data_IF_358247914478
#
_entry.id   IF_358247914478
#
_cell.length_a   1.000
_cell.length_b   1.000
_cell.length_c   1.000
_cell.angle_alpha   90.00
_cell.angle_beta   90.00
_cell.angle_gamma   90.00
#
_symmetry.space_group_name_H-M   'P 1'
#
loop_
_entity.id
_entity.type
_entity.pdbx_description
1 polymer ?
#
# COMPACT_ATOMS: atom_id res chain seq x y z
N UNK A 1 -14.68 4.24 27.30
CA UNK A 1 -15.17 3.56 26.08
C UNK A 1 -14.57 4.40 25.01
N UNK A 2 -13.39 4.33 24.39
CA UNK A 2 -12.63 5.53 23.50
C UNK A 2 -11.47 3.81 22.64
N UNK A 3 -11.97 3.30 22.68
CA UNK A 3 -10.64 1.83 22.04
C UNK A 3 -11.28 1.10 21.00
N UNK A 4 -12.60 1.19 20.30
CA UNK A 4 -12.86 0.22 19.82
C UNK A 4 -13.19 0.69 17.81
N UNK A 5 -13.35 2.01 18.15
CA UNK A 5 -13.14 2.95 16.78
C UNK A 5 -11.98 3.03 16.27
N UNK A 6 -10.80 2.58 16.97
CA UNK A 6 -9.23 2.59 15.90
C UNK A 6 -9.09 0.97 15.13
N UNK A 7 -9.57 0.03 16.27
CA UNK A 7 -9.61 -1.28 15.67
C UNK A 7 -10.47 -1.72 14.84
N UNK A 8 -11.03 -1.16 14.51
CA UNK A 8 -12.37 -0.83 13.12
C UNK A 8 -11.96 -1.13 12.00
N UNK A 9 -11.10 0.15 11.90
CA UNK A 9 -10.78 1.00 10.63
C UNK A 9 -9.41 -0.08 10.67
N UNK A 10 -8.70 -0.39 11.14
CA UNK A 10 -7.51 -1.21 10.56
C UNK A 10 -8.16 -2.60 10.08
N UNK A 11 -9.51 -3.21 10.29
CA UNK A 11 -9.88 -4.57 9.44
C UNK A 11 -10.64 -4.25 8.29
N UNK A 12 -10.79 -3.39 7.86
CA UNK A 12 -11.72 -2.36 6.75
C UNK A 12 -10.97 -3.00 5.03
N UNK A 13 -10.50 -4.03 5.01
CA UNK A 13 -9.69 -4.30 3.46
C UNK A 13 -10.29 -3.47 2.48
N UNK A 14 -9.21 -2.57 1.84
CA UNK A 14 -9.47 -1.41 0.71
C UNK A 14 -10.22 -2.48 -0.63
N UNK A 15 -11.49 -1.75 -0.65
CA UNK A 15 -12.26 -2.79 -2.24
C UNK A 15 -11.17 -2.91 -2.78
N UNK A 16 -11.36 -4.36 -3.28
CA UNK A 16 -10.76 -4.95 -4.16
C UNK A 16 -10.39 -4.34 -5.74
N UNK A 17 -11.56 -3.30 -6.19
CA UNK A 17 -11.29 -2.46 -6.93
C UNK A 17 -10.28 -1.45 -7.06
N UNK A 18 -10.47 -0.98 -5.84
CA UNK A 18 -9.17 0.56 -5.39
C UNK A 18 -8.19 -0.26 -5.17
N UNK A 19 -8.26 -1.72 -4.95
CA UNK A 19 -6.28 -2.02 -4.93
C UNK A 19 -5.92 -2.60 -6.28
N UNK A 20 -7.09 -2.91 -6.78
CA UNK A 20 -6.65 -3.46 -8.47
C UNK A 20 -6.24 -2.19 -8.93
N UNK A 21 -6.74 -1.34 -9.01
CA UNK A 21 -6.70 0.18 -9.36
C UNK A 21 -5.46 0.74 -9.11
N UNK A 22 -4.90 0.66 -7.81
CA UNK A 22 -3.88 1.03 -7.40
C UNK A 22 -2.81 0.60 -7.80
N UNK A 23 -2.44 -0.84 -8.13
CA UNK A 23 -1.62 -1.73 -8.60
C UNK A 23 -1.47 -1.60 -10.26
N UNK A 24 -2.67 -1.31 -10.49
CA UNK A 24 -2.65 -0.87 -11.92
C UNK A 24 -1.81 0.47 -12.60
N UNK A 25 -1.56 1.65 -11.70
CA UNK A 25 -0.80 2.73 -11.85
C UNK A 25 0.16 2.32 -11.10
N UNK A 26 0.62 1.88 -10.31
CA UNK A 26 2.13 1.46 -9.84
C UNK A 26 2.72 1.22 -10.65
N UNK A 27 1.90 -0.11 -11.41
CA UNK A 27 2.87 -1.05 -12.56
C UNK A 27 2.98 -0.47 -13.87
N UNK A 28 1.96 0.62 -14.62
CA UNK A 28 2.46 1.07 -15.56
C UNK A 28 3.35 2.41 -15.00
N UNK A 29 3.64 2.57 -14.06
CA UNK A 29 4.64 3.54 -14.39
C UNK A 29 6.09 2.70 -13.81
N UNK A 30 5.67 2.22 -12.79
CA UNK A 30 7.15 0.90 -12.33
C UNK A 30 6.56 -0.50 -12.45
N UNK A 31 6.82 -1.09 -13.70
CA UNK A 31 6.47 -2.51 -14.04
C UNK A 31 7.09 -3.62 -12.92
N UNK A 32 7.79 -3.52 -12.81
CA UNK A 32 8.81 -4.21 -11.94
C UNK A 32 8.56 -4.31 -9.87
N UNK A 33 7.39 -3.31 -9.95
CA UNK A 33 7.20 -2.94 -8.57
C UNK A 33 6.47 -4.10 -7.97
N UNK A 34 7.31 -4.35 -6.67
CA UNK A 34 7.17 -5.67 -5.61
C UNK A 34 6.77 -4.55 -4.52
N UNK A 35 5.79 -5.24 -3.38
CA UNK A 35 5.30 -5.37 -2.13
C UNK A 35 5.87 -6.62 -1.25
N UNK A 36 6.85 -5.93 -0.22
CA UNK A 36 7.31 -6.78 0.62
C UNK A 36 6.97 -6.17 1.98
N UNK A 37 6.62 -7.42 2.93
CA UNK A 37 6.15 -7.02 4.83
C UNK A 37 7.66 -6.69 5.16
N UNK A 38 7.35 -5.87 6.29
CA UNK A 38 8.21 -4.91 7.18
C UNK A 38 8.06 -5.30 8.79
N UNK A 39 8.95 -5.21 9.87
CA UNK A 39 8.39 -5.48 11.16
C UNK A 39 7.32 -5.04 11.62
N UNK A 40 7.01 -3.46 11.17
CA UNK A 40 6.12 -2.55 11.05
C UNK A 40 4.86 -2.27 10.59
N UNK A 41 5.21 -3.05 8.92
CA UNK A 41 3.73 -2.97 7.76
C UNK A 41 4.67 -3.79 6.92
N UNK A 42 3.83 -2.85 5.55
CA UNK A 42 4.44 -3.23 4.49
C UNK A 42 5.15 -2.25 3.77
N UNK A 43 5.58 -2.31 2.64
CA UNK A 43 6.34 -1.28 1.34
C UNK A 43 6.52 -1.99 0.04
N UNK A 44 5.72 -1.06 -0.87
CA UNK A 44 5.70 -1.39 -2.17
C UNK A 44 7.19 -0.83 -2.87
N UNK A 45 8.15 -1.37 -3.36
CA UNK A 45 9.34 -0.60 -4.21
C UNK A 45 9.72 -0.94 -5.27
N UNK A 46 10.06 -0.14 -6.10
CA UNK A 46 10.76 -0.67 -7.53
C UNK A 46 11.92 -1.55 -7.69
N UNK A 47 11.52 -3.32 -7.82
CA UNK A 47 12.68 -3.87 -7.82
C UNK A 47 13.56 -3.95 -8.30
N UNK A 48 13.51 -2.70 -9.70
CA UNK A 48 15.03 -2.48 -10.35
C UNK A 48 15.94 -1.62 -9.75
N UNK A 49 15.36 -0.23 -9.24
CA UNK A 49 16.21 0.43 -8.82
C UNK A 49 16.42 0.01 -7.16
N UNK A 50 15.60 -0.59 -6.14
CA UNK A 50 15.60 -0.47 -4.91
C UNK A 50 14.93 0.34 -4.24
N UNK A 51 14.09 1.27 -4.57
CA UNK A 51 13.69 2.80 -4.27
C UNK A 51 12.43 2.41 -3.73
N UNK A 52 12.09 2.90 -2.95
CA UNK A 52 10.61 2.90 -1.69
C UNK A 52 9.25 3.51 -2.92
N UNK A 53 8.48 3.17 -3.31
CA UNK A 53 7.25 3.81 -4.25
C UNK A 53 6.07 4.21 -3.03
N UNK A 54 6.03 3.62 -1.98
CA UNK A 54 4.85 3.50 -0.90
C UNK A 54 4.59 2.85 0.50
N UNK A 55 4.32 3.00 1.46
CA UNK A 55 4.05 2.04 2.24
C UNK A 55 3.11 2.29 3.61
N UNK A 56 2.81 1.28 4.41
CA UNK A 56 1.75 1.54 5.25
C UNK A 56 2.40 0.59 6.73
N UNK A 57 1.75 1.24 7.22
CA UNK A 57 2.03 0.67 9.05
C UNK A 57 0.42 -0.23 9.69
N UNK A 58 -0.29 -0.62 8.39
CA UNK A 58 -2.11 -1.04 8.68
C UNK A 58 -1.78 -2.21 8.63
N UNK A 59 -1.78 -3.17 9.84
CA UNK A 59 -2.23 -4.33 10.35
C UNK A 59 -2.56 -5.56 9.20
N UNK A 60 -3.22 -6.11 9.10
CA UNK A 60 -3.86 -6.83 8.24
C UNK A 60 -3.26 -6.67 7.06
N UNK A 61 -4.29 -5.93 6.19
CA UNK A 61 -4.13 -5.29 5.01
C UNK A 61 -2.88 -4.21 4.93
N UNK A 62 -1.69 -4.58 5.59
CA UNK A 62 -0.65 -3.48 5.21
C UNK A 62 -0.21 -3.06 3.86
N UNK A 63 -0.14 -4.60 3.31
CA UNK A 63 -0.02 -4.69 1.67
C UNK A 63 -0.82 -3.70 0.64
N UNK A 64 -2.12 -3.68 1.00
CA UNK A 64 -3.15 -3.01 -0.14
C UNK A 64 -3.23 -1.43 0.61
N UNK A 65 -2.43 -1.20 1.42
CA UNK A 65 -2.27 -0.04 2.46
C UNK A 65 -1.07 0.67 1.25
N UNK A 66 -0.09 0.38 1.42
CA UNK A 66 0.99 0.31 0.59
C UNK A 66 0.83 0.56 -1.03
N UNK A 67 -0.12 -0.23 -1.49
CA UNK A 67 0.08 -0.33 -3.00
C UNK A 67 -0.82 1.20 -3.43
N UNK A 68 -1.63 1.34 -2.23
CA UNK A 68 -2.67 2.65 -2.49
C UNK A 68 -1.86 3.98 -2.24
N UNK A 69 -0.73 4.14 -1.27
CA UNK A 69 -0.23 5.02 -0.80
C UNK A 69 1.20 5.04 -1.87
N UNK A 70 1.87 4.33 -3.02
CA UNK A 70 2.23 4.44 -3.79
C UNK A 70 1.44 5.12 -5.39
N UNK A 71 0.53 4.51 -5.20
CA UNK A 71 -0.39 5.31 -5.97
C UNK A 71 -0.69 6.22 -5.93
N UNK A 72 -1.20 7.26 -4.90
CA UNK A 72 -1.51 8.34 -4.39
C UNK A 72 0.16 9.09 -4.84
N UNK A 73 1.30 8.70 -4.66
CA UNK A 73 2.62 9.39 -4.74
C UNK A 73 3.00 9.65 -5.82
N UNK A 74 2.17 8.88 -7.22
CA UNK A 74 2.46 8.71 -8.08
C UNK A 74 1.95 9.88 -9.05
N UNK A 75 0.29 10.06 -8.38
CA UNK A 75 -0.54 10.72 -8.59
C UNK A 75 -0.12 12.19 -8.14
N UNK A 76 0.69 12.31 -7.14
CA UNK A 76 0.96 13.77 -6.53
C UNK A 76 2.30 14.29 -7.36
N UNK A 77 2.64 13.24 -8.06
CA UNK A 77 4.09 13.80 -8.44
C UNK A 77 4.13 14.07 -10.29
#
# INVERSE_FOLDING_TARGET
>A
MRSQVKAAFDRERPGRLVEDAARAIVRNRFPAAASSYTDDGAVVIDAVTGHELGSAVAGDWAVEFAWLSAAESIAAA
#
